data_IF_406247133261
#
_entry.id   IF_406247133261
#
_cell.length_a   1.000
_cell.length_b   1.000
_cell.length_c   1.000
_cell.angle_alpha   90.00
_cell.angle_beta   90.00
_cell.angle_gamma   90.00
#
_symmetry.space_group_name_H-M   'P 1'
#
loop_
_entity.id
_entity.type
_entity.pdbx_description
1 polymer ?
#
# COMPACT_ATOMS: atom_id res chain seq x y z
N UNK A 1 26.60 -17.06 16.61
CA UNK A 1 25.06 -16.78 16.00
C UNK A 1 24.41 -18.17 16.48
N UNK A 2 23.44 -18.49 17.48
CA UNK A 2 22.78 -19.48 17.91
C UNK A 2 22.25 -20.44 16.93
N UNK A 3 22.32 -22.08 16.99
CA UNK A 3 21.80 -22.94 16.09
C UNK A 3 20.17 -22.44 15.95
N UNK A 4 19.46 -21.93 16.62
CA UNK A 4 17.72 -21.64 16.93
C UNK A 4 17.66 -20.34 15.57
N UNK A 5 18.61 -19.70 15.44
CA UNK A 5 18.92 -18.24 15.11
C UNK A 5 19.28 -18.69 13.56
N UNK A 6 20.28 -19.35 13.01
CA UNK A 6 20.73 -20.65 11.89
C UNK A 6 19.39 -21.83 11.06
N UNK A 7 18.94 -22.03 12.06
CA UNK A 7 17.53 -22.66 11.32
C UNK A 7 15.91 -22.29 11.39
N UNK A 8 16.14 -21.29 12.27
CA UNK A 8 14.67 -20.33 12.45
C UNK A 8 14.63 -18.94 11.78
N UNK A 9 15.47 -18.38 11.20
CA UNK A 9 15.72 -17.18 11.01
C UNK A 9 15.51 -16.50 12.41
N UNK A 10 16.33 -15.20 12.74
CA UNK A 10 15.43 -13.86 13.74
C UNK A 10 14.22 -14.22 13.43
N UNK A 11 13.48 -14.25 14.57
CA UNK A 11 11.95 -14.05 14.57
C UNK A 11 12.05 -12.30 13.88
N UNK A 12 11.13 -11.79 13.31
CA UNK A 12 10.80 -10.42 13.31
C UNK A 12 9.52 -10.44 13.97
N UNK A 13 9.74 -9.16 14.80
CA UNK A 13 9.01 -8.35 16.10
C UNK A 13 8.49 -7.07 15.53
N UNK A 14 7.21 -6.97 15.59
CA UNK A 14 6.65 -5.75 15.23
C UNK A 14 6.79 -5.02 16.03
N UNK A 15 7.33 -3.35 15.77
CA UNK A 15 7.80 -2.57 16.32
C UNK A 15 6.08 -1.64 17.04
N UNK A 16 6.31 -1.04 18.37
CA UNK A 16 5.69 -0.29 18.49
C UNK A 16 4.99 0.30 17.04
N UNK A 17 5.69 1.36 16.60
CA UNK A 17 5.24 2.17 15.57
C UNK A 17 4.20 1.32 14.92
N UNK A 18 5.10 0.69 14.02
CA UNK A 18 4.19 -0.85 13.37
C UNK A 18 2.66 -0.39 13.93
N UNK A 19 3.33 -1.37 15.08
CA UNK A 19 1.50 -1.39 15.92
C UNK A 19 0.56 -0.06 16.41
N UNK A 20 1.16 1.10 16.62
CA UNK A 20 0.58 2.20 16.43
C UNK A 20 -0.64 2.36 15.04
N UNK A 21 0.30 2.13 13.91
CA UNK A 21 0.02 2.33 12.75
C UNK A 21 -1.02 1.62 12.24
N UNK A 22 -1.17 0.13 13.41
CA UNK A 22 -2.26 -1.23 12.35
C UNK A 22 -3.37 -0.50 13.05
N UNK A 23 -3.35 -0.39 14.56
CA UNK A 23 -4.40 -0.07 15.42
C UNK A 23 -5.13 1.15 14.28
N UNK A 24 -4.48 2.09 14.14
CA UNK A 24 -5.37 3.48 13.90
C UNK A 24 -6.20 2.87 12.33
N UNK A 25 -5.44 1.78 11.28
CA UNK A 25 -6.14 1.52 10.30
C UNK A 25 -7.21 0.44 10.60
N UNK A 26 -7.12 -0.44 11.74
CA UNK A 26 -7.72 -1.12 13.01
C UNK A 26 -9.42 -0.95 12.13
N UNK A 27 -9.06 0.67 13.52
CA UNK A 27 -10.18 1.27 14.13
C UNK A 27 -10.41 2.58 13.50
N UNK A 28 -9.90 2.47 11.85
CA UNK A 28 -10.41 3.92 11.17
C UNK A 28 -12.00 3.50 10.46
N UNK A 29 -12.60 4.34 10.92
CA UNK A 29 -13.86 4.65 10.03
C UNK A 29 -14.09 4.56 8.74
N UNK A 30 -13.97 3.30 8.02
CA UNK A 30 -13.56 3.05 6.25
C UNK A 30 -14.95 3.71 5.84
N UNK A 31 -14.40 4.90 4.75
CA UNK A 31 -15.09 5.41 3.47
C UNK A 31 -15.93 6.13 4.28
N UNK A 32 -15.89 6.68 5.53
CA UNK A 32 -16.70 8.06 6.17
C UNK A 32 -16.74 9.17 5.01
N UNK A 33 -15.69 9.58 4.60
CA UNK A 33 -16.02 10.53 3.93
C UNK A 33 -15.27 10.16 1.66
N UNK A 34 -15.50 8.99 1.85
CA UNK A 34 -15.52 8.47 0.62
C UNK A 34 -16.39 9.47 -0.63
N UNK A 35 -16.50 9.30 -1.51
CA UNK A 35 -17.66 10.71 -2.66
C UNK A 35 -16.92 12.04 -3.28
N UNK A 36 -17.90 12.80 -4.25
CA UNK A 36 -17.28 13.66 -4.56
C UNK A 36 -17.98 14.73 -3.29
N UNK A 37 -18.82 14.84 -2.73
CA UNK A 37 -18.92 15.85 -2.10
C UNK A 37 -18.24 16.52 -0.43
N UNK A 38 -17.43 14.97 -0.41
CA UNK A 38 -16.32 15.11 1.08
C UNK A 38 -15.53 15.73 0.63
N UNK A 39 -14.98 17.07 0.55
CA UNK A 39 -13.66 17.75 0.61
C UNK A 39 -12.95 18.22 2.11
N UNK A 40 -12.09 16.99 2.31
CA UNK A 40 -10.97 16.42 3.64
C UNK A 40 -9.74 17.11 2.97
N UNK A 41 -9.15 18.12 3.82
CA UNK A 41 -8.13 18.44 3.78
C UNK A 41 -7.17 16.71 3.66
N UNK A 42 -6.12 16.59 2.82
CA UNK A 42 -5.82 15.44 3.28
C UNK A 42 -3.66 15.90 2.97
N UNK A 43 -3.12 15.65 3.88
CA UNK A 43 -1.74 15.86 3.56
C UNK A 43 -1.35 14.70 3.49
N UNK A 44 -1.00 14.81 1.64
CA UNK A 44 0.38 13.75 0.88
C UNK A 44 1.35 14.37 0.35
N UNK A 45 2.02 13.74 0.28
CA UNK A 45 3.17 14.01 -0.71
C UNK A 45 2.87 14.24 -2.26
N UNK A 46 2.22 13.64 -2.45
CA UNK A 46 1.26 13.40 -3.74
C UNK A 46 0.36 14.63 -4.13
N UNK A 47 0.16 15.06 -5.50
CA UNK A 47 -0.64 15.74 -5.80
C UNK A 47 -2.30 14.69 -6.07
N UNK A 48 -3.54 15.27 -5.53
CA UNK A 48 -4.81 13.93 -5.44
C UNK A 48 -5.61 15.04 -6.69
N UNK A 49 -6.05 13.74 -7.66
CA UNK A 49 -7.23 13.42 -8.44
C UNK A 49 -8.36 12.80 -7.94
N UNK A 50 -9.25 13.75 -7.62
CA UNK A 50 -10.57 13.45 -6.98
C UNK A 50 -11.76 12.76 -8.13
N UNK A 51 -11.99 11.60 -8.10
CA UNK A 51 -12.91 10.97 -8.99
C UNK A 51 -14.22 11.47 -7.98
N UNK A 52 -15.08 11.65 -9.58
CA UNK A 52 -16.58 11.88 -8.64
C UNK A 52 -17.78 11.34 -8.60
N UNK A 53 -18.14 10.22 -9.56
CA UNK A 53 -19.18 9.21 -9.31
C UNK A 53 -18.21 7.73 -9.08
N UNK A 54 -19.34 7.06 -8.47
CA UNK A 54 -19.06 5.60 -7.71
C UNK A 54 -18.88 5.30 -9.64
N UNK A 55 -20.02 5.06 -10.08
CA UNK A 55 -19.85 4.43 -12.15
C UNK A 55 -18.27 4.78 -12.48
N UNK A 56 -17.68 6.10 -12.36
CA UNK A 56 -16.23 6.59 -12.70
C UNK A 56 -15.81 5.58 -11.87
N UNK A 57 -15.45 5.26 -10.76
CA UNK A 57 -14.76 4.65 -9.85
C UNK A 57 -14.76 2.94 -10.10
N UNK A 58 -16.09 2.51 -10.65
CA UNK A 58 -16.40 1.23 -10.67
C UNK A 58 -15.48 0.71 -12.20
N UNK A 59 -16.00 1.85 -13.39
CA UNK A 59 -14.79 1.49 -14.79
C UNK A 59 -13.71 1.59 -14.24
N UNK A 60 -12.95 2.28 -13.96
CA UNK A 60 -11.52 2.44 -12.86
C UNK A 60 -11.15 0.88 -12.82
N UNK A 61 -11.51 0.60 -11.68
CA UNK A 61 -11.23 -0.61 -11.01
C UNK A 61 -11.36 -2.17 -11.23
N UNK A 62 -12.59 -1.65 -12.71
CA UNK A 62 -12.60 -2.62 -13.45
C UNK A 62 -10.92 -2.90 -14.68
N UNK A 63 -10.53 -1.99 -15.27
CA UNK A 63 -9.66 -2.48 -15.62
C UNK A 63 -8.59 -3.15 -15.10
N UNK A 64 -8.21 -4.42 -16.36
CA UNK A 64 -7.03 -5.63 -15.83
C UNK A 64 -6.10 -4.94 -16.62
N UNK A 65 -5.33 -3.92 -17.21
CA UNK A 65 -3.99 -3.37 -17.34
C UNK A 65 -4.00 -1.82 -17.22
N UNK A 66 -3.42 -0.82 -16.99
CA UNK A 66 -3.18 0.44 -17.25
C UNK A 66 -3.93 0.91 -18.83
N UNK A 67 -4.55 2.07 -18.61
CA UNK A 67 -5.38 2.82 -19.65
C UNK A 67 -4.64 4.07 -19.90
N UNK A 68 -4.49 4.67 -20.93
CA UNK A 68 -3.97 5.64 -21.48
C UNK A 68 -3.54 6.51 -20.42
N UNK A 69 -2.61 7.04 -19.67
CA UNK A 69 -2.24 7.80 -18.40
C UNK A 69 -3.05 7.37 -16.95
N UNK A 70 -3.50 6.31 -17.07
CA UNK A 70 -4.07 6.06 -15.83
C UNK A 70 -3.28 4.33 -15.67
N UNK A 71 -2.58 4.30 -14.43
CA UNK A 71 -2.25 3.72 -13.65
C UNK A 71 -3.66 2.56 -12.97
N UNK A 72 -3.51 1.30 -12.55
CA UNK A 72 -4.47 0.88 -12.25
C UNK A 72 -3.81 0.77 -10.69
N UNK A 73 -5.05 0.46 -9.62
CA UNK A 73 -4.74 0.10 -8.15
C UNK A 73 -3.59 -1.46 -7.98
N UNK A 74 -3.91 -1.72 -8.99
CA UNK A 74 -2.67 -3.43 -8.79
C UNK A 74 -1.87 -2.93 -9.27
N UNK A 75 -1.66 -2.34 -10.53
CA UNK A 75 -0.10 -2.15 -11.19
C UNK A 75 0.41 -0.70 -10.60
N UNK A 76 -0.19 -0.07 -9.32
CA UNK A 76 0.34 0.78 -8.50
C UNK A 76 0.96 0.52 -7.50
N UNK A 77 0.16 -0.85 -6.97
CA UNK A 77 0.73 -1.51 -5.98
C UNK A 77 1.97 -2.03 -6.33
N UNK A 78 2.11 -3.34 -7.47
CA UNK A 78 3.21 -3.76 -8.06
C UNK A 78 4.30 -2.78 -8.38
N UNK A 79 4.28 -1.55 -8.84
CA UNK A 79 5.07 -0.36 -8.87
C UNK A 79 6.06 -0.10 -7.58
N UNK A 80 5.29 -0.10 -6.57
CA UNK A 80 5.12 0.53 -5.40
C UNK A 80 6.30 -0.80 -4.67
N UNK A 81 6.01 -1.61 -4.62
CA UNK A 81 6.68 -2.87 -3.88
C UNK A 81 7.73 -3.35 -4.87
N UNK A 82 7.69 -3.45 -6.26
CA UNK A 82 8.88 -3.13 -7.24
C UNK A 82 10.12 -1.99 -6.57
N UNK A 83 9.68 -0.96 -6.54
CA UNK A 83 11.02 -0.27 -6.36
C UNK A 83 11.42 -0.36 -4.38
N UNK A 84 10.32 -0.61 -3.79
CA UNK A 84 11.03 -1.04 -1.90
C UNK A 84 12.08 -2.70 -2.74
N UNK A 85 11.75 -3.26 -3.15
CA UNK A 85 12.33 -4.55 -3.28
C UNK A 85 13.93 -4.33 -4.28
N UNK A 86 13.56 -3.83 -5.19
CA UNK A 86 14.36 -3.13 -5.73
C UNK A 86 15.84 -2.56 -4.72
N UNK A 87 14.99 -1.64 -3.75
CA UNK A 87 16.24 -0.80 -3.75
C UNK A 87 16.72 -1.28 -2.41
N UNK A 88 16.19 -2.72 -1.38
CA UNK A 88 16.63 -3.65 -0.64
C UNK A 88 17.87 -4.41 -1.42
N UNK A 89 18.02 -4.47 -2.52
CA UNK A 89 18.47 -5.53 -3.51
C UNK A 89 20.11 -4.38 -3.85
N UNK A 90 19.65 -3.36 -4.50
CA UNK A 90 20.93 -2.56 -4.75
C UNK A 90 21.54 -2.24 -3.24
N UNK A 91 21.13 -1.71 -2.59
CA UNK A 91 21.76 -0.94 -1.09
C UNK A 91 22.13 -1.98 -0.18
N UNK A 92 21.28 -3.41 -0.19
CA UNK A 92 21.63 -4.23 1.02
C UNK A 92 21.19 -5.56 0.75
N UNK A 93 22.40 -5.80 -0.51
CA UNK A 93 22.24 -7.17 -1.37
C UNK A 93 22.45 -8.57 0.34
N UNK A 94 23.01 -8.07 1.36
CA UNK A 94 23.46 -9.18 2.20
C UNK A 94 21.86 -9.65 2.64
N UNK A 95 20.60 -8.82 2.78
CA UNK A 95 19.75 -8.83 3.59
C UNK A 95 18.86 -9.51 2.44
N UNK A 96 18.94 -10.87 2.17
CA UNK A 96 18.13 -11.27 0.91
C UNK A 96 16.78 -11.39 1.22
N UNK A 97 15.99 -10.69 0.45
CA UNK A 97 14.87 -9.81 0.17
C UNK A 97 13.81 -10.69 0.68
N UNK A 98 13.75 -12.13 -0.13
CA UNK A 98 12.36 -12.99 0.04
C UNK A 98 12.03 -13.66 1.33
N UNK A 99 12.99 -14.13 1.85
CA UNK A 99 12.67 -14.47 3.56
C UNK A 99 12.84 -13.79 4.20
N UNK A 100 12.70 -12.18 4.73
CA UNK A 100 12.45 -12.21 5.53
C UNK A 100 11.10 -10.82 5.03
N UNK A 101 11.20 -10.53 4.13
CA UNK A 101 9.52 -9.55 3.69
C UNK A 101 8.50 -11.08 3.68
N UNK A 102 8.90 -12.64 3.13
CA UNK A 102 7.92 -13.29 4.00
C UNK A 102 7.29 -13.34 5.31
N UNK A 103 8.86 -13.11 5.99
CA UNK A 103 8.49 -13.70 7.65
C UNK A 103 8.03 -12.63 8.09
N UNK A 104 8.40 -11.28 7.36
CA UNK A 104 7.39 -10.25 7.98
C UNK A 104 5.93 -10.05 7.68
N UNK A 105 5.44 -10.52 6.52
CA UNK A 105 3.86 -10.32 6.15
C UNK A 105 3.75 -11.68 7.32
N UNK A 106 4.37 -13.00 7.16
CA UNK A 106 3.46 -13.81 7.86
C UNK A 106 3.48 -13.31 9.42
N UNK A 107 4.36 -12.10 9.55
CA UNK A 107 4.48 -11.46 11.58
C UNK A 107 2.99 -11.03 11.81
N UNK A 108 2.96 -10.33 10.30
CA UNK A 108 1.82 -9.02 10.34
C UNK A 108 0.76 -10.24 10.31
N UNK A 109 0.48 -10.85 9.11
CA UNK A 109 -0.56 -11.95 9.23
C UNK A 109 -1.19 -12.58 10.21
N UNK A 110 -0.19 -13.39 11.09
CA UNK A 110 -0.55 -13.77 12.34
C UNK A 110 -0.49 -12.94 13.46
N UNK A 111 -0.42 -11.78 13.53
CA UNK A 111 -0.60 -11.12 14.58
C UNK A 111 -1.85 -10.30 14.02
N UNK A 112 -2.35 -9.68 12.93
CA UNK A 112 -3.41 -9.39 12.98
C UNK A 112 -4.59 -9.53 12.42
N UNK A 113 -4.08 -10.21 11.20
CA UNK A 113 -5.31 -10.36 10.29
C UNK A 113 -5.87 -11.96 10.68
N UNK A 114 -4.75 -13.04 10.82
CA UNK A 114 -5.65 -14.35 11.52
C UNK A 114 -6.05 -14.71 12.82
N UNK A 115 -5.48 -13.61 14.10
CA UNK A 115 -6.83 -12.77 14.75
C UNK A 115 -7.46 -12.53 14.87
N UNK A 116 -8.22 -12.07 13.70
CA UNK A 116 -9.11 -11.41 13.26
C UNK A 116 -9.49 -9.91 14.09
N UNK A 117 -8.35 -9.09 14.53
CA UNK A 117 -8.11 -7.85 14.46
C UNK A 117 -8.41 -7.25 13.30
N UNK A 118 -7.77 -7.18 12.58
CA UNK A 118 -8.34 -6.35 10.80
C UNK A 118 -9.06 -7.98 9.97
N UNK A 119 -10.03 -7.58 9.66
CA UNK A 119 -11.12 -8.08 8.82
C UNK A 119 -11.22 -7.39 7.41
N UNK A 120 -9.88 -7.72 6.46
CA UNK A 120 -9.93 -7.05 5.39
C UNK A 120 -11.34 -7.29 4.31
N UNK A 121 -11.97 -8.79 4.76
CA UNK A 121 -12.93 -9.31 3.67
C UNK A 121 -14.42 -8.60 4.02
N UNK A 122 -14.59 -7.98 4.94
CA UNK A 122 -15.67 -7.61 5.93
C UNK A 122 -15.11 -5.81 5.37
N UNK A 123 -14.66 -5.01 5.36
CA UNK A 123 -14.54 -3.89 5.15
C UNK A 123 -14.19 -3.66 3.81
N UNK A 124 -13.78 -4.62 2.87
CA UNK A 124 -14.70 -4.70 1.48
C UNK A 124 -15.23 -4.96 0.84
N UNK A 125 -16.19 -5.99 1.71
CA UNK A 125 -18.27 -6.05 1.88
C UNK A 125 -18.93 -5.01 2.12
N UNK A 126 -18.27 -4.45 2.87
CA UNK A 126 -18.83 -3.25 4.00
C UNK A 126 -18.79 -1.62 2.32
N UNK A 127 -17.96 -1.64 1.70
CA UNK A 127 -17.90 -0.68 0.37
C UNK A 127 -18.87 -1.06 -0.32
N UNK A 128 -18.75 -2.27 -1.01
CA UNK A 128 -20.07 -2.59 -2.23
C UNK A 128 -21.06 -2.85 -1.55
N UNK A 129 -21.33 -2.70 -0.44
CA UNK A 129 -22.75 -3.13 0.08
C UNK A 129 -23.02 -1.53 0.09
N UNK A 130 -22.48 -0.58 0.49
CA UNK A 130 -22.43 1.18 0.37
C UNK A 130 -22.98 1.32 -0.38
N UNK A 131 -22.47 0.97 -1.55
CA UNK A 131 -22.20 1.68 -3.09
C UNK A 131 -22.83 1.05 -3.98
N UNK A 132 -23.07 -0.24 -3.82
CA UNK A 132 -23.64 -1.02 -4.53
C UNK A 132 -22.87 -1.78 -6.04
N UNK A 133 -21.35 -1.69 -5.37
CA UNK A 133 -20.54 -2.09 -6.80
C UNK A 133 -20.37 -3.50 -6.27
N UNK A 134 -19.19 -4.30 -7.36
CA UNK A 134 -18.02 -5.65 -7.18
C UNK A 134 -16.73 -5.14 -7.59
N UNK A 135 -16.02 -4.67 -6.45
CA UNK A 135 -14.53 -4.24 -7.30
C UNK A 135 -13.85 -4.51 -5.70
N UNK A 136 -12.52 -4.77 -6.10
CA UNK A 136 -11.51 -5.42 -5.04
C UNK A 136 -10.74 -4.38 -4.96
N UNK A 137 -10.96 -3.90 -3.74
CA UNK A 137 -10.19 -3.09 -3.31
C UNK A 137 -8.73 -3.28 -2.53
N UNK A 138 -8.09 -4.52 -2.77
CA UNK A 138 -7.02 -5.01 -2.30
C UNK A 138 -6.56 -4.38 -0.22
N UNK A 139 -7.82 -4.38 0.60
CA UNK A 139 -7.43 -4.08 1.70
C UNK A 139 -6.65 -4.51 2.99
N UNK A 140 -6.23 -6.26 1.90
CA UNK A 140 -5.43 -6.68 2.91
C UNK A 140 -3.82 -6.51 2.21
N UNK A 141 -3.98 -6.53 0.83
CA UNK A 141 -2.59 -6.03 0.10
C UNK A 141 -2.17 -4.69 0.66
N UNK A 142 -3.20 -3.87 0.83
CA UNK A 142 -3.05 -2.36 1.07
C UNK A 142 -2.36 -2.34 2.67
N UNK A 143 -3.13 -2.96 3.70
CA UNK A 143 -2.61 -3.05 5.29
C UNK A 143 -1.10 -3.59 4.99
N UNK A 144 -1.33 -4.65 4.76
CA UNK A 144 0.25 -5.51 4.34
C UNK A 144 1.67 -4.44 4.34
N UNK A 145 1.57 -4.12 3.09
CA UNK A 145 2.21 -2.82 2.22
C UNK A 145 2.24 -1.63 3.10
N UNK A 146 1.47 -0.98 3.69
CA UNK A 146 1.85 0.20 4.58
C UNK A 146 2.87 -0.47 6.06
N UNK A 147 2.95 -1.58 6.53
CA UNK A 147 3.25 -2.09 7.73
C UNK A 147 4.87 -2.50 7.59
N UNK A 148 5.01 -3.06 5.98
CA UNK A 148 6.13 -3.55 5.18
C UNK A 148 6.71 -2.21 5.19
N UNK A 149 6.18 -1.39 4.28
CA UNK A 149 7.10 0.26 4.23
C UNK A 149 7.42 0.57 5.18
N UNK A 150 6.43 0.79 6.66
CA UNK A 150 6.70 1.17 8.24
C UNK A 150 8.66 0.63 8.48
N UNK A 151 7.82 -1.07 8.34
CA UNK A 151 9.36 -1.36 8.77
C UNK A 151 10.62 -1.49 8.41
N UNK A 152 10.70 -0.96 6.74
CA UNK A 152 11.90 -0.92 6.10
C UNK A 152 12.32 0.40 6.52
N UNK A 153 10.80 1.90 6.21
CA UNK A 153 11.65 3.09 6.50
C UNK A 153 12.26 3.19 7.86
N UNK A 154 11.60 2.39 9.04
CA UNK A 154 12.26 2.83 10.11
C UNK A 154 14.12 2.23 10.55
N UNK A 155 14.30 1.40 9.44
CA UNK A 155 15.25 0.45 9.04
C UNK A 155 16.40 1.37 8.69
N UNK A 156 15.79 1.85 7.11
CA UNK A 156 16.69 2.22 5.97
C UNK A 156 16.37 3.80 5.51
N UNK A 157 16.37 5.18 6.59
CA UNK A 157 15.66 6.21 6.66
C UNK A 157 15.26 6.49 5.12
N UNK A 158 15.93 6.27 4.36
CA UNK A 158 16.37 6.58 2.89
C UNK A 158 15.17 5.39 1.67
N UNK A 159 14.60 4.40 2.26
CA UNK A 159 13.40 3.15 1.88
C UNK A 159 12.50 4.00 1.02
N UNK A 160 12.41 3.81 -0.06
CA UNK A 160 11.62 4.09 -0.82
C UNK A 160 9.74 3.80 -0.17
N UNK A 161 9.08 4.94 0.02
CA UNK A 161 7.84 4.50 0.63
C UNK A 161 6.42 4.90 -0.79
N UNK A 162 6.00 4.83 -0.54
CA UNK A 162 4.24 5.37 -1.30
C UNK A 162 2.65 5.25 -0.72
N UNK A 163 2.70 3.87 -0.25
CA UNK A 163 1.87 3.78 0.26
C UNK A 163 1.43 4.19 2.15
N UNK A 164 2.68 4.24 3.05
CA UNK A 164 2.81 4.98 4.03
C UNK A 164 2.73 6.39 3.72
N UNK A 165 3.10 7.33 2.50
CA UNK A 165 3.20 8.29 2.62
C UNK A 165 1.91 9.18 1.65
N UNK A 166 1.24 8.10 1.59
CA UNK A 166 -0.17 8.35 1.26
C UNK A 166 -1.27 7.40 2.37
N UNK A 167 -0.86 7.03 3.32
CA UNK A 167 -1.75 6.74 4.66
C UNK A 167 -2.58 7.64 5.42
N UNK A 168 -2.43 9.05 5.09
CA UNK A 168 -3.54 9.57 5.57
C UNK A 168 -5.03 9.77 4.65
N UNK A 169 -4.84 9.57 3.15
CA UNK A 169 -6.27 9.09 2.36
C UNK A 169 -6.88 8.38 3.01
N UNK A 170 -6.55 6.91 3.71
CA UNK A 170 -7.22 5.72 4.27
C UNK A 170 -7.71 6.39 5.70
N UNK A 171 -6.35 7.02 6.34
CA UNK A 171 -7.02 7.44 7.62
C UNK A 171 -8.20 8.41 7.53
N UNK A 172 -8.30 9.81 7.00
CA UNK A 172 -9.07 10.17 6.16
C UNK A 172 -10.45 9.64 5.71
N UNK A 173 -10.67 8.51 5.77
CA UNK A 173 -12.00 7.67 5.15
C UNK A 173 -11.86 7.91 3.58
N UNK A 174 -10.78 8.07 3.13
CA UNK A 174 -10.73 8.09 1.49
C UNK A 174 -10.24 6.93 1.05
N UNK A 175 -10.30 6.47 -0.60
CA UNK A 175 -9.86 5.13 -1.59
C UNK A 175 -8.76 6.13 -2.24
N UNK A 176 -7.68 5.18 -2.33
CA UNK A 176 -6.70 5.16 -3.53
C UNK A 176 -7.22 4.39 -4.68
N UNK A 177 -7.67 4.69 -6.06
CA UNK A 177 -8.19 3.83 -6.88
C UNK A 177 -7.52 3.49 -8.14
N UNK A 178 -6.17 4.48 -7.57
CA UNK A 178 -5.47 3.98 -9.18
C UNK A 178 -4.01 5.64 -9.03
N UNK A 179 -3.69 5.57 -10.29
CA UNK A 179 -3.08 6.92 -10.57
C UNK A 179 -2.66 7.25 -11.80
N UNK A 180 -2.95 8.76 -11.60
CA UNK A 180 -2.94 9.33 -13.08
C UNK A 180 -1.72 9.96 -13.51
N UNK A 181 -0.94 9.03 -14.52
CA UNK A 181 0.22 9.19 -15.00
C UNK A 181 0.58 7.62 -15.87
N UNK A 182 2.03 8.27 -15.27
CA UNK A 182 2.86 6.53 -16.00
C UNK A 182 4.22 6.51 -15.72
N UNK A 183 4.64 5.15 -15.18
CA UNK A 183 5.61 4.43 -14.40
C UNK A 183 6.37 4.30 -15.99
N UNK A 184 8.26 4.33 -15.75
CA UNK A 184 8.93 3.96 -16.75
C UNK A 184 8.87 2.79 -16.90
N UNK A 185 9.29 2.08 -18.56
CA UNK A 185 8.80 0.79 -18.66
C UNK A 185 9.64 -0.21 -17.95
N UNK A 186 9.41 -1.47 -17.29
CA UNK A 186 9.86 -2.26 -16.65
C UNK A 186 11.35 -2.90 -17.15
N UNK A 187 11.25 -3.07 -18.38
CA UNK A 187 12.34 -3.46 -19.29
C UNK A 187 13.69 -2.52 -19.10
N UNK A 188 13.70 -1.40 -18.72
CA UNK A 188 15.30 -1.23 -18.70
C UNK A 188 15.96 -1.74 -17.55
N UNK A 189 16.84 -2.20 -17.42
CA UNK A 189 17.75 -2.58 -16.35
C UNK A 189 17.87 -1.29 -15.69
N UNK A 190 17.48 -1.57 -14.44
CA UNK A 190 17.54 -0.22 -13.49
C UNK A 190 18.90 -0.39 -12.92
N UNK A 191 19.24 0.91 -13.34
CA UNK A 191 20.72 0.68 -12.85
C UNK A 191 20.81 1.68 -11.17
N UNK A 192 19.76 2.21 -11.21
CA UNK A 192 19.45 3.28 -10.27
C UNK A 192 17.74 2.93 -9.82
N UNK A 193 17.67 3.37 -8.58
CA UNK A 193 16.08 3.25 -8.06
C UNK A 193 15.95 4.59 -7.44
N UNK A 194 14.60 5.12 -7.70
CA UNK A 194 13.92 5.82 -7.24
C UNK A 194 12.56 6.06 -7.01
N UNK A 195 12.29 6.84 -6.02
CA UNK A 195 11.21 6.84 -5.26
C UNK A 195 9.91 6.93 -6.45
N UNK A 196 8.66 7.00 -5.95
CA UNK A 196 7.56 7.40 -7.18
C UNK A 196 8.11 9.20 -6.60
N UNK A 197 8.18 9.61 -7.81
CA UNK A 197 7.89 11.39 -7.35
C UNK A 197 6.68 11.64 -7.69
N UNK A 198 6.39 13.19 -7.02
CA UNK A 198 5.01 13.98 -6.92
C UNK A 198 4.95 14.07 -8.83
N UNK A 199 6.18 14.36 -9.19
CA UNK A 199 6.01 15.39 -11.00
C UNK A 199 6.03 13.75 -11.92
N UNK A 200 5.09 12.83 -10.83
CA UNK A 200 4.95 11.58 -12.35
C UNK A 200 3.85 11.45 -12.56
N UNK A 201 2.75 12.22 -11.46
CA UNK A 201 1.27 12.41 -11.61
C UNK A 201 0.67 12.62 -10.51
N UNK A 202 -0.28 11.87 -10.27
CA UNK A 202 -1.23 12.31 -9.04
C UNK A 202 -2.25 10.86 -8.90
N UNK A 203 -2.25 10.69 -7.53
CA UNK A 203 -2.81 9.89 -6.31
C UNK A 203 -4.25 9.92 -7.01
N UNK A 204 -5.04 9.27 -7.41
CA UNK A 204 -6.42 9.26 -8.16
C UNK A 204 -7.03 8.45 -6.73
N UNK A 205 -8.32 9.37 -6.11
CA UNK A 205 -8.79 8.89 -5.32
C UNK A 205 -10.25 9.18 -5.35
N UNK A 206 -11.06 8.38 -4.07
CA UNK A 206 -12.28 8.51 -3.56
C UNK A 206 -12.48 8.78 -2.29
#
# INVERSE_FOLDING_TARGET
MNLKELLFGKKIEISPKMDEIAQKLINNEWFINCGPEHQVEIETYFKLDQVRTIDEVEQKMSYKKDVKNFVTLDNLFIESARRGSLFNLLYYPNDKNSSKYNNLTEAIDKKYIKKGLFKPDYIFHLFNEKYNVDIDLYINRLFINILVELYYKEKYPEYPTFLLDNIDIYLKGKIIIGWVGRFGSHEVVETDIFPIYPEEGKVNIW
#
